data_IF_622150161319
#
_entry.id   IF_622150161319
#
_cell.length_a   1.000
_cell.length_b   1.000
_cell.length_c   1.000
_cell.angle_alpha   90.00
_cell.angle_beta   90.00
_cell.angle_gamma   90.00
#
_symmetry.space_group_name_H-M   'P 1'
#
loop_
_entity.id
_entity.type
_entity.pdbx_description
1 polymer ?
#
# COMPACT_ATOMS: atom_id res chain seq x y z
N UNK A 1 46.36 0.63 -1.59
CA UNK A 1 45.14 1.39 -2.88
C UNK A 1 44.78 2.49 -2.19
N UNK A 2 45.39 3.67 -2.73
CA UNK A 2 44.60 4.62 -2.82
C UNK A 2 43.65 5.30 -3.47
N UNK A 3 42.21 4.85 -2.78
CA UNK A 3 40.95 5.38 -3.18
C UNK A 3 40.97 7.03 -3.16
N UNK A 4 41.67 7.36 -3.84
CA UNK A 4 41.40 8.85 -4.94
C UNK A 4 39.72 8.75 -4.93
N UNK A 5 39.16 9.95 -3.73
CA UNK A 5 37.92 10.68 -3.60
C UNK A 5 37.83 10.88 -5.23
N UNK A 6 36.72 10.15 -5.45
CA UNK A 6 35.44 10.61 -7.18
C UNK A 6 34.40 11.50 -6.69
N UNK A 7 34.28 12.84 -6.95
CA UNK A 7 32.95 13.36 -7.18
C UNK A 7 31.89 12.64 -8.11
N UNK A 8 32.67 11.66 -9.09
CA UNK A 8 31.80 11.43 -9.99
C UNK A 8 30.73 10.30 -9.28
N UNK A 9 31.86 9.72 -8.58
CA UNK A 9 30.95 8.36 -7.26
C UNK A 9 30.03 8.84 -6.58
N UNK A 10 30.27 9.85 -6.15
CA UNK A 10 29.50 10.79 -4.99
C UNK A 10 27.69 11.14 -5.91
N UNK A 11 28.24 11.91 -6.86
CA UNK A 11 27.33 12.27 -7.82
C UNK A 11 26.27 11.49 -8.32
N UNK A 12 27.21 10.10 -9.09
CA UNK A 12 26.08 8.77 -9.20
C UNK A 12 25.37 8.09 -7.77
N UNK A 13 26.47 8.07 -6.79
CA UNK A 13 25.60 7.42 -5.90
C UNK A 13 24.47 8.42 -5.37
N UNK A 14 24.44 9.75 -5.41
CA UNK A 14 23.20 10.52 -4.99
C UNK A 14 22.28 10.31 -6.01
N UNK A 15 22.23 10.00 -7.43
CA UNK A 15 21.31 9.97 -8.41
C UNK A 15 20.69 8.35 -8.06
N UNK A 16 21.56 7.71 -7.71
CA UNK A 16 21.27 5.82 -7.66
C UNK A 16 19.98 6.21 -6.10
N UNK A 17 20.40 7.18 -5.05
CA UNK A 17 19.75 7.10 -3.95
C UNK A 17 18.65 7.53 -3.97
N UNK A 18 18.25 8.70 -4.94
CA UNK A 18 17.08 9.31 -5.27
C UNK A 18 15.98 8.03 -6.39
N UNK A 19 16.97 7.38 -7.28
CA UNK A 19 16.29 6.60 -8.27
C UNK A 19 15.67 5.71 -7.19
N UNK A 20 16.58 4.88 -6.45
CA UNK A 20 16.22 3.62 -5.59
C UNK A 20 15.20 4.34 -4.42
N UNK A 21 14.95 5.43 -3.89
CA UNK A 21 13.99 5.37 -3.23
C UNK A 21 12.06 5.58 -3.59
N UNK A 22 12.33 6.45 -5.29
CA UNK A 22 11.07 6.21 -5.98
C UNK A 22 11.05 4.65 -6.47
N UNK A 23 11.41 4.06 -6.58
CA UNK A 23 11.53 2.50 -6.83
C UNK A 23 11.40 1.82 -5.65
N UNK A 24 11.39 2.13 -4.98
CA UNK A 24 11.06 1.31 -3.55
C UNK A 24 9.41 1.47 -2.96
N UNK A 25 8.91 3.25 -3.18
CA UNK A 25 7.63 3.20 -2.90
C UNK A 25 6.90 3.08 -3.93
N UNK A 26 7.21 2.87 -5.63
CA UNK A 26 6.54 2.45 -6.23
C UNK A 26 6.45 0.61 -5.78
N UNK A 27 7.27 -0.03 -5.74
CA UNK A 27 7.24 -1.34 -5.27
C UNK A 27 6.35 -1.57 -3.88
N UNK A 28 5.88 -0.49 -3.18
CA UNK A 28 5.37 -0.84 -1.63
C UNK A 28 4.38 -0.79 -2.35
N UNK A 29 4.27 0.09 -3.23
CA UNK A 29 2.07 0.50 -3.64
C UNK A 29 2.45 -1.37 -4.61
N UNK A 30 2.90 -1.69 -5.10
CA UNK A 30 3.11 -2.62 -5.86
C UNK A 30 1.99 -4.14 -5.21
N UNK A 31 3.43 -4.39 -4.40
CA UNK A 31 3.12 -5.30 -3.27
C UNK A 31 2.13 -4.94 -2.01
N UNK A 32 1.41 -3.77 -1.63
CA UNK A 32 0.87 -3.75 -0.62
C UNK A 32 -0.21 -4.78 -0.28
N UNK A 33 -0.77 -5.93 -0.90
CA UNK A 33 -1.50 -6.57 -0.34
C UNK A 33 -0.39 -7.69 0.34
N UNK A 34 0.01 -7.58 0.12
CA UNK A 34 1.03 -8.93 0.86
C UNK A 34 1.10 -8.49 2.13
N UNK A 35 1.07 -7.01 2.72
CA UNK A 35 1.16 -6.82 3.78
C UNK A 35 3.34 -6.72 5.03
N UNK A 36 3.66 -6.76 3.20
CA UNK A 36 5.02 -7.03 3.88
C UNK A 36 6.05 -6.01 3.61
N UNK A 37 6.60 -4.75 4.23
CA UNK A 37 7.44 -3.75 3.69
C UNK A 37 8.28 -3.85 3.62
N UNK A 38 9.14 -5.24 4.58
CA UNK A 38 10.72 -5.43 4.51
C UNK A 38 10.47 -6.06 2.81
N UNK A 39 9.92 -6.63 1.91
CA UNK A 39 10.47 -7.26 0.87
C UNK A 39 10.84 -6.19 0.00
N UNK A 40 10.03 -4.89 -0.49
CA UNK A 40 10.55 -3.69 -1.10
C UNK A 40 11.43 -3.34 -0.37
N UNK A 41 11.71 -2.93 0.07
CA UNK A 41 12.89 -2.42 1.14
C UNK A 41 14.39 -2.84 0.87
N UNK A 42 14.17 -4.30 1.22
CA UNK A 42 15.27 -5.34 0.54
C UNK A 42 15.86 -5.23 -0.49
N UNK A 43 14.91 -5.56 -1.76
CA UNK A 43 14.99 -5.55 -2.65
C UNK A 43 15.47 -3.76 -3.47
N UNK A 44 15.09 -2.98 -2.79
CA UNK A 44 15.34 -1.61 -2.64
C UNK A 44 16.67 -1.12 -2.85
N UNK A 45 17.56 -1.79 -1.40
CA UNK A 45 18.87 -1.76 -1.04
C UNK A 45 19.40 -2.21 -2.22
N UNK A 46 19.27 -3.63 -2.40
CA UNK A 46 19.91 -4.37 -3.36
C UNK A 46 19.94 -3.72 -4.70
N UNK A 47 19.20 -3.28 -5.33
CA UNK A 47 19.25 -2.16 -6.67
C UNK A 47 20.32 -1.15 -6.53
N UNK A 48 20.04 -0.36 -5.21
CA UNK A 48 21.32 1.16 -4.75
C UNK A 48 22.29 0.30 -5.04
N UNK A 49 22.53 -0.86 -4.32
CA UNK A 49 24.33 -1.21 -3.66
C UNK A 49 24.41 -1.82 -5.45
N UNK A 50 23.59 -2.74 -6.52
CA UNK A 50 24.17 -2.81 -7.67
C UNK A 50 24.33 -1.93 -8.45
N UNK A 51 24.07 -0.53 -8.23
CA UNK A 51 24.03 0.32 -8.94
C UNK A 51 25.27 0.76 -8.74
N UNK A 52 25.39 1.35 -7.34
CA UNK A 52 26.93 2.26 -6.84
C UNK A 52 27.89 0.90 -7.78
N UNK A 53 28.03 -0.29 -7.04
CA UNK A 53 29.13 -1.31 -7.19
C UNK A 53 29.16 -1.04 -8.80
N UNK A 54 28.66 -1.15 -9.62
CA UNK A 54 28.33 -1.32 -10.80
C UNK A 54 29.12 -0.08 -11.03
N UNK A 55 28.70 1.24 -11.45
CA UNK A 55 29.32 2.19 -11.25
C UNK A 55 30.96 2.41 -10.70
N UNK A 56 31.02 1.82 -9.79
CA UNK A 56 32.62 1.49 -9.25
C UNK A 56 33.50 0.98 -10.09
N UNK A 57 33.18 -0.22 -10.47
CA UNK A 57 33.56 -1.50 -11.21
C UNK A 57 33.95 -0.78 -12.93
N UNK A 58 32.78 0.34 -13.12
CA UNK A 58 33.80 0.92 -14.37
C UNK A 58 34.65 1.68 -14.00
N UNK A 59 34.63 2.78 -13.09
CA UNK A 59 35.85 3.69 -12.65
C UNK A 59 36.93 3.18 -12.50
N UNK A 60 36.93 1.76 -11.77
CA UNK A 60 38.17 1.21 -11.70
C UNK A 60 38.55 0.47 -13.23
N UNK A 61 37.82 -0.14 -14.45
CA UNK A 61 38.36 -0.60 -15.13
C UNK A 61 38.94 0.13 -16.05
N UNK A 62 38.96 1.25 -15.68
CA UNK A 62 40.26 2.74 -16.13
C UNK A 62 41.29 2.32 -16.71
N UNK A 63 42.15 1.84 -14.60
CA UNK A 63 43.05 1.39 -14.18
C UNK A 63 43.64 0.45 -14.50
N UNK A 64 42.95 -0.82 -15.63
CA UNK A 64 43.62 -2.01 -15.92
C UNK A 64 44.37 -1.54 -17.07
N UNK A 65 45.91 -2.30 -17.03
CA UNK A 65 46.93 -2.43 -18.38
C UNK A 65 46.41 -2.80 -19.58
N UNK A 66 45.36 -3.64 -19.68
CA UNK A 66 45.31 -4.11 -20.82
C UNK A 66 44.20 -3.35 -21.21
N UNK A 67 44.10 -3.02 -22.45
CA UNK A 67 42.38 -1.98 -22.88
C UNK A 67 41.69 -2.91 -23.34
N UNK A 68 42.05 -4.36 -23.66
CA UNK A 68 40.92 -4.78 -24.23
C UNK A 68 39.86 -5.62 -23.35
N UNK A 69 40.71 -5.71 -21.95
CA UNK A 69 40.24 -6.43 -20.80
C UNK A 69 38.91 -5.34 -19.91
N UNK A 70 39.91 -4.36 -19.94
CA UNK A 70 38.58 -3.30 -19.57
C UNK A 70 37.99 -2.56 -20.33
N UNK A 71 37.55 -2.87 -21.79
CA UNK A 71 36.69 -2.69 -22.50
C UNK A 71 35.75 -3.58 -22.60
N UNK A 72 36.22 -5.06 -21.56
CA UNK A 72 35.21 -6.11 -21.94
C UNK A 72 34.38 -6.27 -20.31
N UNK A 73 35.11 -5.71 -19.19
CA UNK A 73 34.61 -5.57 -18.11
C UNK A 73 33.50 -4.09 -18.07
N UNK A 74 33.81 -3.54 -18.76
CA UNK A 74 32.38 -2.17 -19.12
C UNK A 74 31.21 -2.42 -19.67
N UNK A 75 31.52 -3.53 -20.60
CA UNK A 75 30.59 -3.83 -21.90
C UNK A 75 29.42 -4.73 -20.45
N UNK A 76 30.24 -5.91 -19.93
CA UNK A 76 29.65 -6.79 -19.17
C UNK A 76 28.93 -5.80 -18.36
N UNK A 77 29.39 -5.37 -17.01
CA UNK A 77 29.13 -4.67 -16.11
C UNK A 77 28.08 -3.33 -16.49
N UNK A 78 27.66 -2.77 -17.99
CA UNK A 78 27.05 -2.07 -18.49
C UNK A 78 25.83 -2.65 -18.69
N UNK A 79 25.92 -3.66 -19.39
CA UNK A 79 24.21 -4.66 -19.75
C UNK A 79 23.73 -5.16 -18.36
N UNK A 80 24.59 -5.67 -17.50
CA UNK A 80 24.07 -5.50 -15.63
C UNK A 80 23.88 -4.46 -15.30
N UNK A 81 24.04 -3.24 -15.02
CA UNK A 81 23.38 -1.76 -14.85
C UNK A 81 22.31 -1.65 -15.58
N UNK A 82 22.52 -1.82 -17.38
CA UNK A 82 20.79 -1.35 -17.96
C UNK A 82 20.09 -2.10 -17.33
N UNK A 83 20.36 -3.93 -17.11
CA UNK A 83 19.01 -4.63 -16.54
C UNK A 83 18.22 -4.33 -15.47
N UNK A 84 19.37 -3.85 -14.17
CA UNK A 84 18.93 -3.47 -13.22
C UNK A 84 18.19 -2.12 -13.24
N UNK A 85 18.25 -1.11 -13.77
CA UNK A 85 18.00 0.11 -14.33
C UNK A 85 16.51 -0.17 -14.70
N UNK A 86 16.29 -1.09 -15.97
CA UNK A 86 15.36 -1.55 -16.62
C UNK A 86 13.98 -1.78 -15.22
N UNK A 87 14.73 -2.49 -15.01
CA UNK A 87 13.51 -3.24 -13.88
C UNK A 87 13.37 -2.40 -13.02
N UNK A 88 14.46 -1.69 -12.00
CA UNK A 88 13.98 -0.63 -11.57
C UNK A 88 13.27 0.49 -11.73
N UNK A 89 12.87 0.85 -13.12
CA UNK A 89 12.51 1.72 -14.05
C UNK A 89 10.88 1.61 -13.52
N UNK A 90 10.15 0.67 -13.87
CA UNK A 90 9.35 0.05 -13.69
C UNK A 90 8.61 0.50 -12.02
N UNK A 91 9.45 0.43 -11.56
CA UNK A 91 8.44 0.33 -10.05
C UNK A 91 8.58 2.46 -9.90
N UNK A 92 9.86 2.66 -10.00
CA UNK A 92 10.24 4.22 -10.20
C UNK A 92 8.79 4.70 -10.83
N UNK A 93 8.67 4.66 -12.62
CA UNK A 93 7.54 5.12 -12.93
C UNK A 93 5.72 4.47 -12.45
N UNK A 94 5.96 3.64 -11.47
CA UNK A 94 4.76 3.24 -11.05
C UNK A 94 4.47 4.01 -9.72
N UNK A 95 5.29 4.17 -9.43
CA UNK A 95 5.59 6.03 -8.39
C UNK A 95 4.68 6.62 -8.91
N UNK A 96 5.76 7.18 -9.25
CA UNK A 96 5.21 8.64 -10.85
C UNK A 96 3.66 8.31 -10.99
N UNK A 97 3.09 7.56 -11.61
CA UNK A 97 1.93 6.93 -11.99
C UNK A 97 0.90 7.67 -10.61
N UNK A 98 0.85 6.65 -9.68
CA UNK A 98 0.62 7.04 -8.27
C UNK A 98 0.29 7.94 -8.41
N UNK A 99 0.93 8.80 -8.15
CA UNK A 99 1.28 10.59 -7.37
C UNK A 99 0.74 11.06 -8.42
N UNK A 100 0.67 11.25 -9.83
CA UNK A 100 -0.41 12.00 -10.96
C UNK A 100 -1.40 11.38 -10.13
N UNK A 101 -2.10 10.60 -9.54
CA UNK A 101 -3.08 9.79 -9.86
C UNK A 101 -3.83 9.87 -8.28
N UNK A 102 -3.02 11.00 -7.19
CA UNK A 102 -3.12 11.08 -6.19
C UNK A 102 -4.58 11.90 -5.23
N UNK A 103 -5.42 12.21 -6.11
CA UNK A 103 -6.14 13.25 -5.75
C UNK A 103 -7.59 12.28 -6.32
N UNK A 104 -7.47 11.05 -7.12
CA UNK A 104 -8.86 10.04 -6.98
C UNK A 104 -8.31 9.32 -5.91
N UNK A 105 -7.30 8.82 -5.45
CA UNK A 105 -6.83 7.60 -4.60
C UNK A 105 -7.36 8.63 -3.14
N UNK A 106 -7.08 9.84 -2.96
CA UNK A 106 -7.39 10.47 -1.76
C UNK A 106 -9.18 10.62 -1.56
N UNK A 107 -9.71 10.84 -2.78
CA UNK A 107 -11.02 10.95 -2.81
C UNK A 107 -11.84 9.12 -2.74
N UNK A 108 -11.39 8.12 -3.06
CA UNK A 108 -11.68 6.68 -3.08
C UNK A 108 -11.33 6.28 -1.86
N UNK A 109 -9.92 6.53 -0.72
CA UNK A 109 -9.90 6.45 0.42
C UNK A 109 -11.39 7.11 1.30
N UNK A 110 -11.46 8.17 0.79
CA UNK A 110 -12.46 9.26 1.40
C UNK A 110 -14.28 8.37 1.54
N UNK A 111 -14.03 7.29 0.16
CA UNK A 111 -15.69 6.81 -0.30
C UNK A 111 -14.95 5.53 0.64
N UNK A 112 -14.07 4.67 0.84
CA UNK A 112 -13.54 3.77 1.84
C UNK A 112 -14.13 3.57 3.13
N UNK A 113 -13.71 5.05 3.36
CA UNK A 113 -13.86 5.41 5.16
C UNK A 113 -15.47 5.77 4.99
N UNK A 114 -16.09 6.21 4.57
CA UNK A 114 -17.85 6.06 4.33
C UNK A 114 -18.36 5.13 4.34
N UNK A 115 -17.72 4.37 3.52
CA UNK A 115 -18.56 3.13 3.47
C UNK A 115 -18.58 2.06 4.14
N UNK A 116 -17.15 2.44 5.24
CA UNK A 116 -16.89 1.34 6.65
C UNK A 116 -17.91 2.47 7.71
N UNK A 117 -17.89 3.54 7.86
CA UNK A 117 -18.91 4.21 8.49
C UNK A 117 -20.33 3.80 8.64
N UNK A 118 -20.69 3.53 7.37
CA UNK A 118 -21.70 3.02 6.92
C UNK A 118 -22.32 1.59 7.26
N UNK A 119 -21.92 0.84 7.68
CA UNK A 119 -21.40 -0.58 8.73
C UNK A 119 -22.53 -0.23 9.65
N UNK A 120 -22.03 0.98 10.72
CA UNK A 120 -22.87 1.10 12.15
C UNK A 120 -24.22 1.67 12.01
N UNK A 121 -24.29 2.63 10.75
CA UNK A 121 -26.09 2.99 10.21
C UNK A 121 -26.29 2.11 9.89
N UNK A 122 -26.28 0.77 9.05
CA UNK A 122 -26.91 0.00 8.77
C UNK A 122 -27.18 -1.15 9.69
N UNK A 123 -25.93 -1.44 11.15
CA UNK A 123 -26.30 -2.30 11.94
C UNK A 123 -27.57 -1.72 12.74
N UNK A 124 -27.60 -0.09 13.35
CA UNK A 124 -28.45 0.45 13.96
C UNK A 124 -29.85 0.22 13.57
N UNK A 125 -29.88 0.35 11.84
CA UNK A 125 -31.08 0.50 11.08
C UNK A 125 -31.48 -1.24 11.69
N UNK A 126 -31.02 -2.32 11.22
CA UNK A 126 -30.96 -3.63 11.69
C UNK A 126 -31.61 -3.68 13.01
N UNK A 127 -30.88 -3.21 13.86
CA UNK A 127 -31.78 -3.35 15.37
C UNK A 127 -33.18 -2.61 15.42
N UNK A 128 -32.78 -1.43 15.22
CA UNK A 128 -33.95 -1.01 15.34
C UNK A 128 -35.21 -1.34 14.68
N UNK A 129 -35.18 -2.05 13.48
CA UNK A 129 -36.06 -2.96 12.69
C UNK A 129 -36.70 -4.15 13.39
N UNK A 130 -35.55 -4.84 13.89
CA UNK A 130 -35.84 -6.23 14.53
C UNK A 130 -36.18 -6.60 16.29
N UNK A 131 -36.08 -5.07 16.63
CA UNK A 131 -36.32 -5.08 18.16
C UNK A 131 -38.02 -4.56 18.09
N UNK A 132 -38.19 -4.16 16.53
CA UNK A 132 -39.97 -3.04 16.64
C UNK A 132 -40.78 -4.53 16.56
N UNK A 133 -40.00 -5.36 15.43
CA UNK A 133 -40.80 -6.18 14.89
C UNK A 133 -40.79 -7.46 16.12
N UNK A 134 -40.14 -7.34 16.99
CA UNK A 134 -40.39 -8.35 18.21
C UNK A 134 -41.13 -8.02 18.55
N UNK A 135 -41.27 -6.51 18.67
CA UNK A 135 -42.45 -5.89 19.90
C UNK A 135 -44.19 -5.94 19.34
N UNK A 136 -44.00 -6.11 17.94
CA UNK A 136 -45.04 -6.28 17.42
C UNK A 136 -45.37 -7.87 17.42
N UNK A 137 -44.89 -8.28 17.39
CA UNK A 137 -44.65 -9.67 17.42
C UNK A 137 -45.54 -10.79 18.34
N UNK A 138 -44.51 -10.08 20.34
CA UNK A 138 -44.66 -10.26 21.62
C UNK A 138 -46.31 -9.52 21.67
N UNK A 139 -46.96 -8.46 21.03
CA UNK A 139 -48.48 -8.61 21.82
C UNK A 139 -49.42 -8.96 20.88
N UNK A 140 -48.98 -9.62 19.78
CA UNK A 140 -49.95 -10.36 18.83
C UNK A 140 -49.95 -12.06 19.18
N UNK A 141 -49.10 -12.18 20.23
CA UNK A 141 -49.09 -13.68 20.67
C UNK A 141 -48.69 -13.49 22.53
N UNK A 142 -49.95 -12.23 23.01
CA UNK A 142 -49.50 -11.72 24.68
C UNK A 142 -50.43 -12.64 25.58
N UNK A 143 -51.27 -13.63 24.83
CA UNK A 143 -52.55 -14.34 25.41
C UNK A 143 -51.62 -15.96 26.01
N UNK A 144 -50.69 -16.33 25.26
CA UNK A 144 -49.96 -17.44 25.50
C UNK A 144 -48.76 -17.52 26.40
N UNK A 145 -48.37 -16.55 27.12
CA UNK A 145 -47.37 -16.38 27.82
C UNK A 145 -47.08 -15.80 29.12
N UNK A 146 -46.78 -16.51 30.41
CA UNK A 146 -46.63 -16.48 31.05
C UNK A 146 -44.75 -16.24 31.63
N UNK A 147 -43.68 -15.81 30.65
CA UNK A 147 -42.58 -15.21 30.52
C UNK A 147 -42.09 -14.23 30.58
N UNK A 148 -41.23 -13.43 31.14
CA UNK A 148 -41.13 -12.08 31.30
C UNK A 148 -39.68 -11.93 30.23
N UNK A 149 -40.02 -12.16 28.68
CA UNK A 149 -39.05 -11.92 28.02
C UNK A 149 -39.66 -10.49 27.47
N UNK A 150 -38.62 -9.55 27.09
CA UNK A 150 -39.53 -8.02 27.04
C UNK A 150 -38.00 -7.74 26.09
N UNK A 151 -38.29 -6.66 25.12
CA UNK A 151 -37.79 -5.51 24.01
C UNK A 151 -36.70 -5.18 25.09
N UNK A 152 -36.23 -4.80 26.09
CA UNK A 152 -35.58 -4.42 26.93
C UNK A 152 -33.90 -5.40 26.72
N UNK A 153 -34.46 -6.89 26.95
CA UNK A 153 -33.83 -7.91 26.75
C UNK A 153 -33.32 -8.61 25.46
N UNK A 154 -33.55 -8.07 24.52
CA UNK A 154 -33.49 -8.25 23.37
C UNK A 154 -32.47 -7.09 23.12
N UNK A 155 -32.63 -5.71 23.29
CA UNK A 155 -31.65 -5.00 22.82
C UNK A 155 -30.74 -5.00 23.99
N UNK A 156 -30.59 -5.12 24.93
CA UNK A 156 -29.09 -5.66 25.72
C UNK A 156 -28.21 -6.75 24.82
N UNK A 157 -28.91 -7.92 24.49
CA UNK A 157 -28.11 -8.60 23.81
C UNK A 157 -27.65 -8.04 21.92
N UNK A 158 -28.36 -7.48 21.40
CA UNK A 158 -27.54 -6.98 20.17
C UNK A 158 -27.19 -5.47 20.04
N UNK A 159 -27.32 -4.75 21.38
CA UNK A 159 -26.83 -3.63 21.17
C UNK A 159 -26.28 -3.44 22.68
N UNK A 160 -24.94 -3.77 22.96
CA UNK A 160 -24.40 -3.86 24.32
C UNK A 160 -23.49 -2.40 24.31
N UNK A 161 -23.89 -1.86 25.79
CA UNK A 161 -23.53 -0.70 26.19
C UNK A 161 -21.94 0.06 25.46
N UNK A 162 -21.21 -1.59 25.88
CA UNK A 162 -20.00 -1.16 25.17
C UNK A 162 -19.71 -0.95 23.58
N UNK A 163 -20.62 -1.50 23.27
CA UNK A 163 -20.91 -0.73 21.30
C UNK A 163 -20.67 1.03 20.90
N UNK A 164 -21.35 1.33 21.66
CA UNK A 164 -21.08 2.85 21.16
C UNK A 164 -20.00 3.31 21.68
N UNK A 165 -18.98 3.24 22.48
CA UNK A 165 -17.63 3.34 22.90
C UNK A 165 -16.68 2.50 21.85
N UNK A 166 -17.06 1.66 21.23
CA UNK A 166 -16.25 1.08 20.16
C UNK A 166 -16.59 1.80 19.14
N UNK A 167 -17.69 1.74 18.60
CA UNK A 167 -18.38 3.07 17.31
C UNK A 167 -17.87 4.67 17.12
N UNK A 168 -17.31 4.44 18.22
CA UNK A 168 -17.18 6.43 18.64
C UNK A 168 -15.30 6.31 18.11
N UNK A 169 -14.40 5.68 19.09
CA UNK A 169 -13.47 5.16 18.64
C UNK A 169 -13.15 4.45 17.44
N UNK A 170 -13.90 4.03 16.49
CA UNK A 170 -14.03 3.71 15.08
C UNK A 170 -14.26 5.16 14.06
N UNK A 171 -14.73 5.85 14.33
CA UNK A 171 -15.23 7.21 13.64
C UNK A 171 -14.05 7.90 13.75
N UNK A 172 -13.65 8.21 15.04
CA UNK A 172 -12.56 9.24 15.26
C UNK A 172 -10.94 8.12 14.47
N UNK A 173 -10.86 7.19 14.25
CA UNK A 173 -9.49 6.31 13.98
C UNK A 173 -10.26 6.72 12.00
N UNK A 174 -11.11 6.49 11.55
CA UNK A 174 -12.17 6.09 10.26
C UNK A 174 -11.35 8.10 9.90
N UNK A 175 -11.90 9.02 10.88
CA UNK A 175 -11.29 10.35 10.18
C UNK A 175 -10.11 10.57 9.95
N UNK A 176 -9.21 9.89 10.92
CA UNK A 176 -7.51 10.02 10.78
C UNK A 176 -6.74 9.52 9.64
N UNK A 177 -7.73 8.95 8.78
CA UNK A 177 -6.94 8.07 7.57
C UNK A 177 -7.14 8.84 6.03
N UNK A 178 -8.57 9.54 6.47
CA UNK A 178 -9.45 9.98 4.89
C UNK A 178 -7.98 11.15 4.24
N UNK A 179 -6.67 11.50 4.68
CA UNK A 179 -5.87 12.48 4.49
C UNK A 179 -4.76 11.03 4.10
N UNK A 180 -4.54 10.81 2.89
CA UNK A 180 -3.71 9.90 2.03
C UNK A 180 -3.16 10.65 1.71
N UNK A 181 -1.40 10.74 1.92
CA UNK A 181 0.06 11.02 1.68
C UNK A 181 0.51 9.96 0.81
N UNK A 182 0.73 9.82 -0.19
CA UNK A 182 1.42 9.28 -1.29
C UNK A 182 2.82 9.33 -1.53
N UNK A 183 3.70 10.14 -0.42
CA UNK A 183 5.06 9.68 0.04
C UNK A 183 5.06 8.70 1.30
N UNK A 184 3.91 8.49 2.17
CA UNK A 184 4.01 7.76 3.34
C UNK A 184 4.28 6.89 2.68
N UNK A 185 5.13 5.66 3.32
CA UNK A 185 5.51 4.37 2.79
C UNK A 185 4.49 3.76 3.50
N UNK A 186 3.85 4.05 4.49
CA UNK A 186 3.10 3.39 5.62
C UNK A 186 1.56 2.83 5.34
N UNK A 187 1.29 4.03 4.07
CA UNK A 187 -0.43 4.37 3.54
C UNK A 187 -1.04 2.62 2.92
N UNK A 188 -0.07 2.02 2.17
CA UNK A 188 -0.79 0.76 2.18
C UNK A 188 -1.29 -0.34 2.78
N UNK A 189 0.21 0.02 4.21
CA UNK A 189 -0.79 -0.51 5.00
C UNK A 189 -1.87 -0.24 6.40
N UNK A 190 -2.17 1.12 6.34
CA UNK A 190 -3.40 1.52 6.82
C UNK A 190 -4.30 0.71 5.86
N UNK A 191 -4.43 0.78 4.35
CA UNK A 191 -5.86 0.39 3.94
C UNK A 191 -5.58 -1.09 3.97
N UNK A 192 -4.81 -1.77 4.60
CA UNK A 192 -4.78 -3.28 4.79
C UNK A 192 -5.47 -3.70 6.60
N UNK A 193 -4.71 -2.15 7.27
CA UNK A 193 -5.44 -2.54 8.41
C UNK A 193 -6.82 -2.19 8.77
N UNK A 194 -7.49 -0.86 8.01
CA UNK A 194 -9.05 -1.20 7.67
C UNK A 194 -9.47 -2.21 6.92
N UNK A 195 -9.41 -3.05 6.00
CA UNK A 195 -10.12 -3.97 5.57
C UNK A 195 -9.74 -5.16 6.69
N UNK A 196 -8.88 -5.67 7.74
CA UNK A 196 -8.75 -6.11 8.45
C UNK A 196 -10.05 -5.34 9.81
N UNK A 197 -9.27 -4.48 9.87
CA UNK A 197 -11.18 -3.74 11.00
C UNK A 197 -12.29 -4.16 10.80
N UNK A 198 -12.17 -3.61 9.15
CA UNK A 198 -13.79 -3.90 8.67
C UNK A 198 -14.29 -5.41 8.86
N UNK A 199 -13.54 -6.23 8.49
CA UNK A 199 -14.08 -7.69 8.80
C UNK A 199 -14.00 -7.90 10.07
N UNK A 200 -13.77 -7.66 10.86
CA UNK A 200 -13.42 -7.59 12.28
C UNK A 200 -14.82 -7.08 12.87
N UNK A 201 -15.34 -5.85 12.32
CA UNK A 201 -16.39 -5.04 13.03
C UNK A 201 -17.45 -6.10 12.31
N UNK A 202 -17.74 -6.20 11.13
CA UNK A 202 -19.12 -6.69 10.59
C UNK A 202 -18.96 -8.22 11.55
N UNK A 203 -18.25 -8.91 11.54
CA UNK A 203 -18.02 -10.54 12.34
C UNK A 203 -18.72 -10.25 13.15
N UNK A 204 -18.41 -9.28 13.93
CA UNK A 204 -19.26 -8.61 15.70
C UNK A 204 -20.39 -8.46 15.68
N UNK A 205 -20.90 -7.93 14.25
CA UNK A 205 -22.28 -7.44 13.82
C UNK A 205 -23.26 -8.34 13.76
N UNK A 206 -22.17 -9.39 12.84
CA UNK A 206 -23.16 -10.92 12.31
C UNK A 206 -23.34 -12.03 13.53
N UNK A 207 -21.94 -11.59 14.53
CA UNK A 207 -22.10 -12.57 15.68
C UNK A 207 -23.40 -12.04 16.66
N UNK A 208 -23.62 -10.54 17.03
CA UNK A 208 -24.65 -9.90 17.74
C UNK A 208 -25.49 -10.14 17.20
N UNK A 209 -26.23 -10.61 15.83
CA UNK A 209 -27.23 -10.87 14.88
C UNK A 209 -27.45 -12.43 15.08
N UNK A 210 -26.71 -12.67 15.71
CA UNK A 210 -26.80 -14.88 15.59
C UNK A 210 -28.20 -14.98 16.44
N UNK A 211 -27.78 -14.96 17.40
CA UNK A 211 -29.29 -15.53 18.61
C UNK A 211 -30.32 -14.92 18.13
N UNK A 212 -31.55 -15.88 18.10
CA UNK A 212 -32.93 -15.42 18.21
C UNK A 212 -33.64 -16.19 19.37
N UNK A 213 -34.45 -14.83 19.56
CA UNK A 213 -35.83 -14.89 20.83
C UNK A 213 -36.73 -15.73 20.17
N UNK A 214 -37.85 -16.51 21.11
CA UNK A 214 -39.05 -16.87 20.26
C UNK A 214 -39.94 -15.84 19.44
N UNK A 215 -40.58 -16.16 18.54
CA UNK A 215 -41.36 -14.77 17.97
C UNK A 215 -40.41 -14.66 17.10
N UNK A 216 -39.12 -14.25 16.51
CA UNK A 216 -38.13 -13.30 15.64
C UNK A 216 -38.22 -14.02 14.58
N UNK A 217 -38.50 -13.53 13.42
CA UNK A 217 -38.57 -14.11 11.71
C UNK A 217 -37.88 -13.25 11.30
N UNK A 218 -36.21 -12.96 11.50
CA UNK A 218 -35.39 -11.97 11.05
C UNK A 218 -34.00 -12.71 10.27
N UNK A 219 -33.41 -12.11 9.25
CA UNK A 219 -32.28 -13.05 8.68
C UNK A 219 -31.04 -12.34 9.60
N UNK A 220 -30.00 -12.72 9.18
CA UNK A 220 -28.48 -12.28 9.82
C UNK A 220 -28.02 -11.35 9.12
N UNK A 221 -27.64 -9.87 9.99
CA UNK A 221 -27.17 -9.40 9.54
C UNK A 221 -26.10 -9.49 8.54
N UNK A 222 -25.74 -8.88 7.33
CA UNK A 222 -25.01 -8.62 6.07
C UNK A 222 -24.88 -7.28 5.95
N UNK A 223 -23.38 -7.50 5.09
CA UNK A 223 -23.10 -5.59 4.64
C UNK A 223 -21.89 -5.90 3.62
N UNK A 224 -22.21 -5.56 2.56
CA UNK A 224 -21.25 -5.68 1.52
C UNK A 224 -20.54 -4.33 0.63
N UNK A 225 -21.11 -3.23 0.90
CA UNK A 225 -20.66 -2.43 0.37
C UNK A 225 -18.85 -1.66 0.31
N UNK A 226 -18.57 -2.11 1.49
CA UNK A 226 -17.23 -1.74 1.87
C UNK A 226 -16.04 -2.39 0.61
N UNK A 227 -16.72 -3.82 0.54
CA UNK A 227 -15.70 -4.33 -0.69
C UNK A 227 -15.82 -3.76 -1.73
N UNK A 228 -16.76 -3.77 -2.52
CA UNK A 228 -17.10 -2.46 -3.75
C UNK A 228 -15.66 -1.53 -4.04
N UNK A 229 -16.21 -0.57 -2.88
CA UNK A 229 -15.67 0.71 -2.39
C UNK A 229 -13.47 0.21 -2.25
N UNK A 230 -13.48 -0.60 -1.72
CA UNK A 230 -11.87 -1.01 -1.67
C UNK A 230 -11.21 -1.87 -2.55
N UNK A 231 -11.67 -2.61 -3.75
CA UNK A 231 -11.49 -2.74 -4.93
C UNK A 231 -11.22 -1.67 -5.96
N UNK A 232 -12.27 -1.10 -5.84
CA UNK A 232 -11.65 0.69 -6.56
C UNK A 232 -10.45 1.22 -6.01
N UNK A 233 -10.37 1.34 -5.10
CA UNK A 233 -8.93 1.49 -4.31
C UNK A 233 -8.11 1.30 -4.62
N UNK A 234 -8.17 -0.97 -4.29
CA UNK A 234 -7.33 -1.10 -4.85
C UNK A 234 -6.70 -0.84 -6.60
N UNK A 235 -7.62 -0.99 -7.37
CA UNK A 235 -7.32 -0.75 -8.70
C UNK A 235 -6.50 0.52 -9.04
N UNK A 236 -6.29 1.60 -8.37
CA UNK A 236 -5.80 2.40 -8.68
C UNK A 236 -4.09 2.67 -8.15
N UNK A 237 -3.68 1.66 -7.47
CA UNK A 237 -2.39 1.00 -7.16
C UNK A 237 -2.23 0.30 -8.03
N UNK A 238 -1.97 -0.50 -8.86
CA UNK A 238 -1.91 -1.17 -9.72
C UNK A 238 -0.42 -0.76 -10.45
N UNK A 239 0.10 -1.62 -10.97
CA UNK A 239 1.29 -1.07 -12.46
C UNK A 239 0.48 -0.93 -13.47
N UNK A 240 0.65 0.84 -13.78
CA UNK A 240 -0.04 1.29 -15.08
C UNK A 240 0.96 1.19 -15.98
N UNK A 241 2.53 1.30 -15.54
CA UNK A 241 3.29 1.77 -16.41
C UNK A 241 4.02 0.76 -17.45
N UNK A 242 4.02 1.41 -18.83
CA UNK A 242 3.95 0.78 -20.28
C UNK A 242 5.67 0.39 -20.33
N UNK A 243 6.16 -1.38 -20.77
CA UNK A 243 7.37 -1.61 -20.88
C UNK A 243 8.27 -0.81 -21.59
N UNK A 244 7.77 -0.18 -22.46
CA UNK A 244 8.18 1.07 -23.22
C UNK A 244 8.69 2.47 -22.56
N UNK A 245 7.81 2.37 -21.64
CA UNK A 245 7.94 3.89 -20.82
C UNK A 245 9.60 3.39 -20.10
N UNK A 246 9.17 2.61 -19.77
CA UNK A 246 9.98 1.74 -18.05
C UNK A 246 11.91 1.34 -19.34
N UNK A 247 11.70 1.03 -20.63
CA UNK A 247 12.93 0.94 -21.11
C UNK A 247 13.75 2.97 -21.74
N UNK A 248 13.22 3.43 -21.79
CA UNK A 248 13.54 5.05 -22.05
C UNK A 248 13.38 5.47 -20.63
N UNK A 249 12.48 5.73 -19.46
CA UNK A 249 13.48 5.85 -18.31
C UNK A 249 14.48 5.20 -17.91
N UNK A 250 14.85 4.08 -17.71
CA UNK A 250 16.59 3.36 -17.70
C UNK A 250 17.57 3.65 -18.76
N UNK A 251 17.25 3.83 -19.79
CA UNK A 251 18.60 4.72 -20.40
C UNK A 251 18.76 6.02 -20.36
N UNK A 252 17.66 7.04 -19.63
CA UNK A 252 17.58 8.31 -18.83
C UNK A 252 18.85 8.09 -18.03
N UNK A 253 18.12 7.32 -17.45
CA UNK A 253 19.13 7.29 -15.92
C UNK A 253 20.48 6.49 -15.68
N UNK A 254 20.41 5.52 -16.96
CA UNK A 254 21.84 5.34 -17.32
C UNK A 254 22.75 6.51 -17.83
N UNK A 255 22.35 7.01 -18.71
CA UNK A 255 23.00 8.37 -19.01
C UNK A 255 23.38 9.10 -17.97
N UNK A 256 22.35 9.57 -17.30
CA UNK A 256 22.56 10.19 -15.80
C UNK A 256 23.43 9.74 -14.93
N UNK A 257 23.53 8.22 -14.84
CA UNK A 257 24.74 7.70 -13.71
C UNK A 257 25.82 7.43 -14.32
N UNK A 258 25.99 7.51 -15.56
CA UNK A 258 27.30 7.52 -16.58
C UNK A 258 27.94 8.27 -16.50
N UNK A 259 27.19 10.10 -17.08
CA UNK A 259 27.60 11.51 -17.10
C UNK A 259 28.89 11.43 -16.36
N UNK A 260 29.08 11.06 -15.17
CA UNK A 260 29.62 11.93 -14.32
C UNK A 260 31.34 10.87 -14.59
N UNK A 261 31.25 9.74 -14.64
CA UNK A 261 31.94 8.38 -15.29
C UNK A 261 32.70 9.19 -16.88
N UNK A 262 32.00 9.85 -17.54
CA UNK A 262 32.11 10.38 -18.76
C UNK A 262 33.58 11.45 -18.78
N UNK A 263 32.75 12.28 -17.80
CA UNK A 263 33.89 13.41 -17.31
C UNK A 263 34.77 13.28 -16.90
N UNK A 264 34.91 11.98 -16.15
CA UNK A 264 36.40 11.75 -15.47
C UNK A 264 37.76 11.58 -16.60
N UNK A 265 38.29 12.68 -16.75
CA UNK A 265 39.66 12.66 -17.89
C UNK A 265 40.63 11.33 -16.80
N UNK A 266 41.17 10.85 -17.92
CA UNK A 266 41.99 9.68 -17.76
C UNK A 266 43.47 10.54 -17.56
N UNK A 267 44.04 9.84 -16.38
CA UNK A 267 45.27 10.50 -15.84
C UNK A 267 46.04 10.38 -16.66
N UNK A 268 46.37 11.71 -17.41
CA UNK A 268 48.22 11.57 -18.43
C UNK A 268 48.67 10.98 -17.37
N UNK A 269 49.61 10.08 -18.17
CA UNK A 269 50.49 9.26 -17.79
C UNK A 269 51.98 10.12 -18.53
N UNK A 270 52.81 10.57 -17.50
CA UNK A 270 53.80 11.16 -18.00
C UNK A 270 54.70 9.53 -17.63
N UNK A 271 55.13 9.54 -19.07
CA UNK A 271 55.71 8.17 -19.05
C UNK A 271 57.48 9.23 -18.84
#
# INVERSE_FOLDING_TARGET
MNSKFSWALVISAIIASVFAYFAVMGGIYHYWYVGNLIKPLLWGLGLWISIVVSVKLMCCSKTYKSKKASRRLEWIVGCILFAVLWVGSIFFLNFWNIYADRKDISEEMKEVCKSAEALDKAYEKYVKKRIRNYGINLELNRVDMDIPISEASLKRRILPDSLKTEVQKRHEWLTSMEDVNVFNPITPFNIQKLENGFEEWTNNYEELSKEFMLYEDVDRFNYVSFHTSLEHLKGEYRIKSSVFTGLMTALIMMGLLLFPWYIMVKPIKFD
#
